data_IF_239076129599
#
_entry.id   IF_239076129599
#
_cell.length_a   1.000
_cell.length_b   1.000
_cell.length_c   1.000
_cell.angle_alpha   90.00
_cell.angle_beta   90.00
_cell.angle_gamma   90.00
#
_symmetry.space_group_name_H-M   'P 1'
#
loop_
_entity.id
_entity.type
_entity.pdbx_description
1 polymer ?
#
# COMPACT_ATOMS: atom_id res chain seq x y z
N UNK A 1 20.46 43.31 14.37
CA UNK A 1 19.21 42.63 13.67
C UNK A 1 19.30 40.76 13.09
N UNK A 2 18.36 40.36 14.88
CA UNK A 2 18.56 38.85 14.62
C UNK A 2 17.11 38.24 14.24
N UNK A 3 17.32 38.04 12.91
CA UNK A 3 15.99 37.14 12.44
C UNK A 3 16.35 35.60 13.02
N UNK A 4 15.75 35.57 14.29
CA UNK A 4 15.51 34.17 14.30
C UNK A 4 15.07 32.70 13.39
N UNK A 5 15.21 31.94 12.93
CA UNK A 5 14.89 30.87 11.99
C UNK A 5 14.03 29.59 12.80
N UNK A 6 13.64 30.16 14.08
CA UNK A 6 13.46 28.92 14.79
C UNK A 6 11.52 29.36 14.75
N UNK A 7 10.90 30.59 14.68
CA UNK A 7 9.39 30.65 15.02
C UNK A 7 8.30 30.06 13.62
N UNK A 8 9.67 29.75 12.50
CA UNK A 8 8.79 29.78 11.10
C UNK A 8 8.53 27.90 11.45
N UNK A 9 9.34 27.26 11.79
CA UNK A 9 9.25 25.67 11.81
C UNK A 9 8.78 25.45 12.77
N UNK A 10 8.24 25.91 13.82
CA UNK A 10 7.82 26.10 15.03
C UNK A 10 5.60 26.19 14.51
N UNK A 11 5.62 27.12 13.85
CA UNK A 11 4.21 27.15 13.39
C UNK A 11 4.07 26.32 12.01
N UNK A 12 4.84 25.56 11.64
CA UNK A 12 4.19 24.99 10.01
C UNK A 12 4.57 22.94 10.76
N UNK A 13 5.13 23.29 12.21
CA UNK A 13 4.09 21.63 12.52
C UNK A 13 3.56 21.86 13.50
N UNK A 14 3.06 22.63 14.17
CA UNK A 14 1.92 23.11 14.46
C UNK A 14 0.55 23.00 13.28
N UNK A 15 0.36 23.76 12.40
CA UNK A 15 -0.36 23.96 11.41
C UNK A 15 -0.71 21.97 10.75
N UNK A 16 0.47 21.47 10.61
CA UNK A 16 0.72 20.18 10.10
C UNK A 16 -0.28 19.16 11.00
N UNK A 17 -0.19 19.55 12.47
CA UNK A 17 -0.88 18.42 13.37
C UNK A 17 -2.39 18.70 13.56
N UNK A 18 -2.25 20.15 13.29
CA UNK A 18 -3.93 20.83 13.13
C UNK A 18 -4.96 19.81 11.84
N UNK A 19 -3.69 20.03 10.65
CA UNK A 19 -4.83 19.57 9.52
C UNK A 19 -4.77 17.76 9.68
N UNK A 20 -3.94 17.29 10.26
CA UNK A 20 -4.49 15.97 10.69
C UNK A 20 -5.96 15.77 11.29
N UNK A 21 -6.37 16.45 11.93
CA UNK A 21 -7.51 16.21 12.94
C UNK A 21 -8.46 16.70 12.00
N UNK A 22 -8.79 16.94 11.40
CA UNK A 22 -10.13 17.71 9.73
C UNK A 22 -10.24 15.72 9.44
N UNK A 23 -9.21 15.17 9.55
CA UNK A 23 -9.61 13.84 9.04
C UNK A 23 -10.37 12.63 9.74
N UNK A 24 -10.75 12.82 11.11
CA UNK A 24 -11.44 12.30 11.69
C UNK A 24 -12.93 12.23 11.03
N UNK A 25 -13.28 10.74 11.35
CA UNK A 25 -15.38 10.82 10.80
C UNK A 25 -16.13 11.91 11.28
N UNK A 26 -15.65 12.27 12.84
CA UNK A 26 -16.28 13.11 13.33
C UNK A 26 -16.29 14.40 12.93
N UNK A 27 -14.81 15.09 12.54
CA UNK A 27 -14.10 16.66 11.80
C UNK A 27 -15.14 16.47 10.42
N UNK A 28 -15.21 15.23 10.17
CA UNK A 28 -15.55 15.00 8.52
C UNK A 28 -17.24 15.47 8.36
N UNK A 29 -18.00 14.57 9.29
CA UNK A 29 -19.20 14.77 9.84
C UNK A 29 -19.83 16.55 9.91
N UNK A 30 -18.55 17.03 10.84
CA UNK A 30 -18.89 18.34 11.11
C UNK A 30 -19.07 19.21 9.85
N UNK A 31 -17.82 18.98 9.08
CA UNK A 31 -17.43 19.36 8.03
C UNK A 31 -18.90 19.75 6.96
N UNK A 32 -18.95 18.39 6.81
CA UNK A 32 -20.30 18.52 5.57
C UNK A 32 -21.42 19.06 6.30
N UNK A 33 -21.42 19.43 7.45
CA UNK A 33 -22.70 20.75 7.80
C UNK A 33 -22.66 21.84 6.88
N UNK A 34 -21.53 22.17 6.63
CA UNK A 34 -20.97 23.63 6.26
C UNK A 34 -21.27 25.07 7.05
N UNK A 35 -21.13 24.62 8.43
CA UNK A 35 -22.05 25.73 9.36
C UNK A 35 -20.43 26.01 10.13
N UNK A 36 -20.57 26.92 9.92
CA UNK A 36 -19.13 27.86 10.55
C UNK A 36 -19.36 27.92 12.03
N UNK A 37 -20.56 28.14 12.32
CA UNK A 37 -20.67 27.90 14.17
C UNK A 37 -20.29 26.30 14.72
N UNK A 38 -20.86 25.26 14.16
CA UNK A 38 -20.81 24.18 14.61
C UNK A 38 -19.47 23.77 13.86
N UNK A 39 -18.73 24.02 13.17
CA UNK A 39 -16.96 23.93 13.09
C UNK A 39 -16.03 24.60 14.18
N UNK A 40 -16.70 26.08 14.03
CA UNK A 40 -15.49 27.10 15.57
C UNK A 40 -15.72 26.20 16.52
N UNK A 41 -17.34 25.43 16.91
CA UNK A 41 -17.43 24.72 18.03
C UNK A 41 -16.62 23.77 18.40
N UNK A 42 -16.96 22.80 17.48
CA UNK A 42 -16.27 21.64 17.40
C UNK A 42 -14.32 21.80 17.25
N UNK A 43 -13.60 22.76 16.82
CA UNK A 43 -12.24 23.25 16.41
C UNK A 43 -11.85 23.53 17.80
N UNK A 44 -12.79 24.41 18.71
CA UNK A 44 -12.32 25.09 20.07
C UNK A 44 -12.24 23.67 20.96
N UNK A 45 -13.21 22.84 20.84
CA UNK A 45 -13.27 21.35 21.49
C UNK A 45 -12.28 20.50 21.08
N UNK A 46 -11.62 20.05 20.40
CA UNK A 46 -10.52 19.32 19.90
C UNK A 46 -9.58 19.98 20.32
N UNK A 47 -9.21 21.28 20.22
CA UNK A 47 -8.08 21.87 20.66
C UNK A 47 -8.02 22.54 21.99
N UNK A 48 -9.19 22.76 23.04
CA UNK A 48 -9.15 22.80 24.52
C UNK A 48 -9.60 24.59 24.37
N UNK A 49 -9.80 25.22 23.37
CA UNK A 49 -9.46 26.02 23.22
C UNK A 49 -10.39 26.86 24.02
N UNK A 50 -10.36 28.34 24.59
CA UNK A 50 -11.10 29.30 24.49
C UNK A 50 -11.97 30.30 23.53
N UNK A 51 -12.81 31.14 23.78
CA UNK A 51 -13.27 31.48 22.43
C UNK A 51 -12.34 32.94 22.99
N UNK A 52 -11.57 33.47 23.39
CA UNK A 52 -10.77 34.02 23.54
C UNK A 52 -9.38 33.72 22.83
N UNK A 53 -8.78 32.72 23.18
CA UNK A 53 -8.00 32.02 22.32
C UNK A 53 -8.23 31.94 20.77
N UNK A 54 -9.31 31.42 20.51
CA UNK A 54 -9.74 30.96 18.78
C UNK A 54 -10.18 32.82 18.27
N UNK A 55 -10.19 34.07 19.19
CA UNK A 55 -10.72 34.99 18.79
C UNK A 55 -8.93 35.76 18.04
N UNK A 56 -8.15 35.20 18.75
CA UNK A 56 -6.63 35.58 18.82
C UNK A 56 -6.11 35.26 17.53
N UNK A 57 -6.81 33.58 17.43
CA UNK A 57 -6.13 32.71 16.49
C UNK A 57 -6.61 33.15 14.95
N UNK A 58 -8.27 33.78 14.85
CA UNK A 58 -8.72 34.36 13.63
C UNK A 58 -8.52 36.33 13.71
N UNK A 59 -8.16 36.76 14.50
CA UNK A 59 -7.90 38.06 14.71
C UNK A 59 -8.85 38.94 15.18
N UNK A 60 -10.08 38.31 15.83
CA UNK A 60 -11.44 38.67 16.02
C UNK A 60 -11.57 38.81 17.63
N UNK A 61 -12.18 39.32 18.26
CA UNK A 61 -12.55 40.13 19.86
C UNK A 61 -13.55 38.34 20.03
N UNK A 62 -13.26 37.99 21.67
CA UNK A 62 -14.18 36.76 22.06
C UNK A 62 -15.88 37.47 22.05
N UNK A 63 -16.22 38.57 21.81
CA UNK A 63 -17.35 38.39 21.51
C UNK A 63 -18.33 38.34 20.08
N UNK A 64 -17.42 39.21 19.23
CA UNK A 64 -17.57 38.30 18.13
C UNK A 64 -17.44 37.06 17.35
N UNK A 65 -16.80 36.02 18.11
CA UNK A 65 -16.39 34.63 18.28
C UNK A 65 -17.62 34.35 18.59
N UNK A 66 -18.08 34.55 19.89
CA UNK A 66 -19.17 33.93 20.47
C UNK A 66 -20.71 34.37 19.61
N UNK A 67 -20.42 35.38 19.21
CA UNK A 67 -21.86 35.56 18.24
C UNK A 67 -22.18 35.26 17.08
N UNK A 68 -20.47 34.63 16.28
CA UNK A 68 -20.80 33.37 15.38
C UNK A 68 -20.76 32.19 15.70
N UNK A 69 -20.57 31.64 16.79
CA UNK A 69 -21.01 30.56 17.45
C UNK A 69 -22.53 30.32 17.72
N UNK A 70 -23.14 31.30 18.35
CA UNK A 70 -23.97 31.65 18.15
C UNK A 70 -25.54 31.47 17.51
N UNK A 71 -24.60 31.79 16.07
CA UNK A 71 -25.06 31.78 14.39
C UNK A 71 -25.89 33.36 14.63
N UNK A 72 -25.35 34.05 15.45
CA UNK A 72 -25.99 35.27 15.85
C UNK A 72 -25.63 36.82 14.77
N UNK A 73 -24.29 36.09 14.34
CA UNK A 73 -22.97 36.67 13.39
C UNK A 73 -23.05 35.93 12.11
N UNK A 74 -23.56 36.52 11.20
CA UNK A 74 -22.23 35.42 9.77
C UNK A 74 -21.38 36.57 9.00
N UNK A 75 -20.41 35.40 8.89
CA UNK A 75 -19.38 35.83 7.63
C UNK A 75 -19.90 35.58 6.23
N UNK A 76 -20.32 36.51 5.68
CA UNK A 76 -20.60 36.73 4.16
C UNK A 76 -19.40 36.97 3.02
N UNK A 77 -18.98 37.64 3.06
CA UNK A 77 -17.92 38.06 2.64
C UNK A 77 -16.76 37.14 2.31
N UNK A 78 -16.38 36.85 1.24
CA UNK A 78 -15.37 35.55 0.40
C UNK A 78 -14.10 36.22 1.55
N UNK A 79 -13.54 37.27 1.21
CA UNK A 79 -11.93 37.66 2.16
C UNK A 79 -12.04 36.85 3.53
N UNK A 80 -13.15 37.53 4.50
CA UNK A 80 -13.17 36.50 5.48
C UNK A 80 -13.29 35.45 5.77
N UNK A 81 -14.00 34.49 5.23
CA UNK A 81 -14.08 33.17 4.89
C UNK A 81 -12.78 32.60 4.68
N UNK A 82 -12.30 33.07 3.41
CA UNK A 82 -11.13 32.79 2.94
C UNK A 82 -10.11 32.81 4.10
N UNK A 83 -9.87 34.17 4.84
CA UNK A 83 -9.06 34.23 6.30
C UNK A 83 -9.46 33.23 7.25
N UNK A 84 -10.63 33.13 7.61
CA UNK A 84 -11.31 31.94 8.62
C UNK A 84 -10.65 30.29 8.09
N UNK A 85 -11.37 29.87 6.79
CA UNK A 85 -10.49 28.61 6.06
C UNK A 85 -8.85 28.31 6.31
N UNK A 86 -7.58 29.63 5.96
CA UNK A 86 -6.88 29.87 6.29
C UNK A 86 -6.25 29.54 7.50
N UNK A 87 -6.70 30.14 8.47
CA UNK A 87 -6.17 30.00 9.95
C UNK A 87 -6.65 29.08 10.71
N UNK A 88 -8.15 28.15 10.18
CA UNK A 88 -8.30 26.69 11.00
C UNK A 88 -7.96 25.67 9.96
N UNK A 89 -6.94 25.86 8.90
CA UNK A 89 -6.58 24.70 8.15
C UNK A 89 -7.59 23.71 7.63
N UNK A 90 -9.06 24.87 7.18
CA UNK A 90 -10.07 24.06 6.93
C UNK A 90 -9.98 23.99 4.85
N UNK A 91 -10.49 23.14 4.65
CA UNK A 91 -10.84 23.22 3.06
C UNK A 91 -11.97 24.06 2.60
N UNK A 92 -11.31 25.04 1.43
CA UNK A 92 -11.84 26.44 1.44
C UNK A 92 -13.38 26.12 0.70
N UNK A 93 -13.22 24.74 0.32
CA UNK A 93 -15.09 24.60 -0.15
C UNK A 93 -16.09 24.34 0.64
N UNK A 94 -15.27 24.02 2.05
CA UNK A 94 -16.20 23.79 3.17
C UNK A 94 -17.13 24.63 3.53
N UNK A 95 -16.45 26.37 3.05
CA UNK A 95 -17.21 27.67 3.55
C UNK A 95 -17.41 28.05 2.48
N UNK A 96 -17.51 27.48 1.03
CA UNK A 96 -18.35 27.55 -0.34
C UNK A 96 -16.81 28.95 -0.80
N UNK A 97 -15.80 28.66 -0.24
CA UNK A 97 -14.60 30.22 -0.72
C UNK A 97 -14.05 29.13 -1.71
N UNK A 98 -14.43 29.03 -3.18
CA UNK A 98 -13.90 27.80 -4.03
C UNK A 98 -12.86 28.51 -4.91
N UNK A 99 -11.25 28.85 -4.90
CA UNK A 99 -10.40 29.27 -5.72
C UNK A 99 -10.35 28.51 -7.08
N UNK A 100 -10.52 28.90 -8.05
CA UNK A 100 -10.11 28.08 -8.81
C UNK A 100 -9.20 26.91 -9.13
N UNK A 101 -8.24 26.94 -8.13
CA UNK A 101 -7.53 25.54 -7.42
C UNK A 101 -8.83 24.93 -7.00
N UNK A 102 -9.46 25.02 -6.89
CA UNK A 102 -10.80 24.09 -6.45
C UNK A 102 -11.18 23.00 -7.37
N UNK A 103 -11.17 23.82 -9.12
CA UNK A 103 -11.93 22.56 -9.89
C UNK A 103 -10.69 21.67 -10.52
N UNK A 104 -9.63 22.32 -10.14
CA UNK A 104 -7.96 21.56 -10.33
C UNK A 104 -8.13 20.35 -9.65
N UNK A 105 -8.49 20.39 -7.86
CA UNK A 105 -8.67 19.96 -6.97
C UNK A 105 -9.89 18.46 -7.39
N UNK A 106 -10.52 18.73 -7.80
CA UNK A 106 -12.03 17.75 -7.88
C UNK A 106 -11.37 17.12 -9.34
N UNK A 107 -10.79 17.59 -10.04
CA UNK A 107 -10.54 16.90 -11.47
C UNK A 107 -9.44 16.11 -10.33
N UNK A 108 -8.28 16.52 -10.01
CA UNK A 108 -7.03 15.55 -9.66
C UNK A 108 -7.76 14.34 -8.77
N UNK A 109 -8.90 14.72 -7.84
CA UNK A 109 -9.67 13.42 -7.36
C UNK A 109 -10.14 12.26 -7.58
N UNK A 110 -10.90 12.83 -9.10
CA UNK A 110 -11.71 12.01 -9.86
C UNK A 110 -10.71 11.54 -10.50
N UNK A 111 -9.55 11.66 -11.81
CA UNK A 111 -8.74 11.23 -12.17
C UNK A 111 -7.86 10.66 -11.40
N UNK A 112 -7.09 11.13 -9.89
CA UNK A 112 -6.30 10.05 -9.26
C UNK A 112 -7.05 8.86 -8.84
N UNK A 113 -8.47 8.71 -8.69
CA UNK A 113 -8.78 7.75 -8.43
C UNK A 113 -8.80 6.46 -9.45
N UNK A 114 -9.44 7.02 -10.42
CA UNK A 114 -8.81 6.26 -11.64
C UNK A 114 -7.91 5.76 -11.96
N UNK A 115 -6.91 6.62 -12.04
CA UNK A 115 -5.54 6.20 -12.02
C UNK A 115 -5.26 5.66 -11.36
N UNK A 116 -4.99 5.62 -10.37
CA UNK A 116 -4.91 4.11 -9.07
C UNK A 116 -5.40 2.93 -9.48
N UNK A 117 -7.23 3.10 -10.00
CA UNK A 117 -7.54 1.93 -10.10
C UNK A 117 -6.85 1.56 -11.35
N UNK A 118 -6.82 2.39 -12.55
CA UNK A 118 -6.40 1.75 -13.43
C UNK A 118 -5.08 0.86 -13.59
N UNK A 119 -3.89 1.26 -12.78
CA UNK A 119 -2.61 1.24 -12.60
C UNK A 119 -2.64 0.22 -11.77
N UNK A 120 -3.66 -0.41 -10.81
CA UNK A 120 -3.82 -2.03 -10.01
C UNK A 120 -4.01 -2.86 -11.25
N UNK A 121 -5.01 -2.69 -12.14
CA UNK A 121 -5.30 -3.65 -13.19
C UNK A 121 -4.20 -3.60 -14.16
N UNK A 122 -3.54 -2.55 -14.27
CA UNK A 122 -2.01 -2.99 -15.46
C UNK A 122 -1.55 -3.68 -14.45
N UNK A 123 -0.72 -3.40 -13.26
CA UNK A 123 0.06 -4.26 -12.18
C UNK A 123 -0.06 -6.17 -12.45
N UNK A 124 -1.98 -6.11 -12.09
CA UNK A 124 -2.21 -7.56 -12.16
C UNK A 124 -2.11 -8.26 -13.20
N UNK A 125 -2.13 -7.20 -14.75
CA UNK A 125 -1.90 -8.12 -15.97
C UNK A 125 -0.47 -8.19 -16.39
N UNK A 126 0.51 -8.18 -15.31
CA UNK A 126 1.83 -7.99 -15.85
C UNK A 126 2.27 -6.71 -15.94
N UNK A 127 2.11 -5.28 -16.71
CA UNK A 127 2.67 -4.09 -16.31
C UNK A 127 2.77 -3.50 -15.91
N UNK A 128 3.73 -4.08 -14.53
CA UNK A 128 3.82 -3.70 -13.40
C UNK A 128 4.85 -2.11 -13.74
N UNK A 129 5.56 -1.83 -14.52
CA UNK A 129 6.26 -1.15 -14.93
C UNK A 129 5.52 0.17 -15.40
N UNK A 130 4.33 0.04 -16.25
CA UNK A 130 3.09 1.20 -16.68
C UNK A 130 2.54 1.89 -15.54
N UNK A 131 2.07 0.55 -14.57
CA UNK A 131 1.29 1.08 -13.80
C UNK A 131 2.50 2.47 -12.71
N UNK A 132 4.02 1.89 -12.48
CA UNK A 132 5.00 2.64 -11.59
C UNK A 132 4.68 4.44 -12.44
N UNK A 133 5.18 4.19 -13.67
CA UNK A 133 4.74 5.30 -14.65
C UNK A 133 4.12 6.15 -14.67
N UNK A 134 2.95 5.77 -14.28
CA UNK A 134 1.39 6.33 -14.02
C UNK A 134 1.25 6.86 -12.20
N UNK A 135 1.65 6.17 -11.53
CA UNK A 135 1.25 6.48 -10.43
C UNK A 135 2.59 7.04 -8.96
N UNK A 136 3.30 7.34 -10.07
CA UNK A 136 4.77 8.49 -9.78
C UNK A 136 4.63 9.89 -9.73
N UNK A 137 3.67 10.14 -11.11
CA UNK A 137 3.11 11.50 -10.94
C UNK A 137 2.14 11.80 -9.92
N UNK A 138 1.40 10.68 -9.95
CA UNK A 138 -0.06 11.11 -9.20
C UNK A 138 0.56 10.92 -7.42
N UNK A 139 1.63 10.95 -6.87
CA UNK A 139 2.22 10.55 -5.69
C UNK A 139 3.18 12.14 -5.61
N UNK A 140 3.90 12.53 -6.75
CA UNK A 140 4.51 13.68 -6.56
C UNK A 140 3.66 14.81 -6.35
N UNK A 141 2.72 14.80 -7.12
CA UNK A 141 1.02 16.17 -7.40
C UNK A 141 0.59 15.96 -5.57
N UNK A 142 0.25 14.88 -5.45
CA UNK A 142 -0.67 14.84 -4.11
C UNK A 142 0.42 15.18 -2.82
N UNK A 143 1.95 14.45 -2.75
CA UNK A 143 2.57 15.11 -1.87
C UNK A 143 3.10 16.40 -2.15
N UNK A 144 2.85 16.92 -2.88
CA UNK A 144 3.20 18.56 -3.27
C UNK A 144 1.90 19.48 -2.52
N UNK A 145 1.05 18.75 -2.63
CA UNK A 145 -0.16 19.62 -2.68
C UNK A 145 -0.44 19.65 -0.59
N UNK A 146 -0.07 18.64 -0.14
CA UNK A 146 -0.16 17.74 1.10
C UNK A 146 1.03 19.09 1.51
N UNK A 147 2.19 19.06 1.33
CA UNK A 147 3.15 20.13 1.24
C UNK A 147 2.97 21.22 1.87
N UNK A 148 1.67 21.81 0.67
CA UNK A 148 0.92 22.88 0.76
C UNK A 148 0.07 23.40 1.98
N UNK A 149 0.10 22.26 2.72
CA UNK A 149 -1.66 22.24 3.66
C UNK A 149 -2.74 22.04 3.07
N UNK A 150 -2.82 21.43 2.01
CA UNK A 150 -4.13 20.87 1.72
C UNK A 150 -4.58 19.36 1.56
N UNK A 151 -4.79 18.72 3.40
CA UNK A 151 -4.94 18.18 3.93
C UNK A 151 -6.50 17.18 3.93
N UNK A 152 -6.81 17.55 3.06
CA UNK A 152 -8.53 17.46 3.22
C UNK A 152 -8.32 15.68 3.05
N UNK A 153 -9.61 14.87 4.09
CA UNK A 153 -9.51 13.73 4.20
C UNK A 153 -9.50 13.03 2.90
N UNK A 154 -10.43 13.69 1.36
CA UNK A 154 -10.25 12.55 0.35
C UNK A 154 -9.14 12.71 -0.64
N UNK A 155 -7.78 13.66 -0.45
CA UNK A 155 -6.84 14.09 -0.46
C UNK A 155 -5.35 13.14 0.46
N UNK A 156 -5.37 13.27 1.38
CA UNK A 156 -5.23 12.21 2.60
C UNK A 156 -5.13 10.44 1.86
N UNK A 157 -6.49 10.08 1.68
CA UNK A 157 -7.29 9.17 1.59
C UNK A 157 -6.63 8.57 0.17
N UNK A 158 -6.72 9.02 -1.13
CA UNK A 158 -6.10 9.36 -2.36
C UNK A 158 -4.59 9.21 -2.00
N UNK A 159 -3.89 9.89 -1.25
CA UNK A 159 -2.47 9.58 -1.28
C UNK A 159 -2.14 8.40 -0.89
N UNK A 160 -2.72 8.05 0.62
CA UNK A 160 -2.19 6.50 0.74
C UNK A 160 -3.00 5.76 0.03
N UNK A 161 -3.93 5.60 -1.07
CA UNK A 161 -3.98 4.51 -1.56
C UNK A 161 -2.82 4.46 -2.77
N UNK A 162 -2.63 5.57 -3.42
CA UNK A 162 -1.53 6.12 -4.28
C UNK A 162 -0.49 5.38 -4.27
N UNK A 163 -0.02 5.53 -2.76
CA UNK A 163 1.52 5.36 -2.00
C UNK A 163 1.47 3.94 -1.98
N UNK A 164 0.51 3.58 -1.67
CA UNK A 164 0.05 1.88 -1.61
C UNK A 164 0.27 0.79 -2.79
N UNK A 165 -0.64 1.48 -3.20
CA UNK A 165 -0.13 0.71 -4.77
C UNK A 165 0.86 0.93 -5.96
N UNK A 166 1.94 2.59 -5.67
CA UNK A 166 3.12 2.45 -5.90
C UNK A 166 4.03 1.40 -5.60
N UNK A 167 4.07 1.47 -3.90
CA UNK A 167 5.03 0.71 -3.21
C UNK A 167 4.39 -0.84 -4.28
N UNK A 168 3.84 -1.60 -4.04
CA UNK A 168 3.02 -2.85 -4.55
C UNK A 168 4.11 -2.86 -6.10
N UNK A 169 3.67 -1.79 -6.83
CA UNK A 169 3.97 -2.10 -8.16
C UNK A 169 5.79 -1.84 -8.02
N UNK A 170 6.37 -0.82 -7.43
CA UNK A 170 7.62 -1.11 -7.46
C UNK A 170 8.07 -2.60 -6.59
N UNK A 171 7.64 -3.00 -6.06
CA UNK A 171 8.01 -4.69 -5.73
C UNK A 171 7.70 -5.57 -6.62
N UNK A 172 7.33 -5.23 -7.25
CA UNK A 172 7.34 -6.36 -8.87
C UNK A 172 8.76 -5.93 -9.75
N UNK A 173 9.03 -4.69 -9.84
CA UNK A 173 9.66 -4.10 -11.01
C UNK A 173 11.32 -3.94 -10.34
N UNK A 174 11.36 -3.71 -8.63
CA UNK A 174 12.52 -3.63 -8.18
C UNK A 174 13.69 -4.71 -8.37
N UNK A 175 14.67 -4.98 -8.44
CA UNK A 175 15.79 -5.62 -7.90
C UNK A 175 15.72 -5.85 -6.52
N UNK A 176 16.30 -7.13 -6.16
CA UNK A 176 16.56 -7.34 -4.70
C UNK A 176 17.10 -6.35 -3.99
N UNK A 177 18.14 -5.96 -4.27
CA UNK A 177 19.00 -4.84 -3.22
C UNK A 177 18.18 -3.71 -3.79
N UNK A 178 17.03 -3.41 -4.00
CA UNK A 178 16.47 -2.13 -3.90
C UNK A 178 14.43 -2.37 -3.46
N UNK A 179 14.39 -3.93 -3.33
CA UNK A 179 13.13 -3.58 -2.67
C UNK A 179 12.46 -2.97 -1.29
N UNK A 180 13.61 -2.57 -0.52
CA UNK A 180 13.46 -2.15 0.66
C UNK A 180 12.66 -0.54 0.20
N UNK A 181 12.83 -0.24 -1.06
CA UNK A 181 12.40 0.98 -1.78
C UNK A 181 10.51 0.65 -1.57
N UNK A 182 10.55 -0.14 -2.04
CA UNK A 182 8.53 -1.03 -2.20
C UNK A 182 8.40 -0.90 -0.76
N UNK A 183 9.30 -1.50 0.07
CA UNK A 183 8.76 -1.56 1.77
C UNK A 183 8.82 0.15 2.34
N UNK A 184 9.38 0.68 1.81
CA UNK A 184 9.25 2.43 2.48
C UNK A 184 8.26 3.32 1.99
N UNK A 185 7.69 2.82 0.43
CA UNK A 185 6.45 3.58 -0.09
C UNK A 185 5.24 2.96 0.85
N UNK A 186 5.44 1.58 0.82
CA UNK A 186 3.92 0.85 1.34
C UNK A 186 3.95 1.19 2.74
N UNK A 187 4.99 1.33 3.65
CA UNK A 187 4.85 1.80 4.71
C UNK A 187 4.54 3.63 5.27
N UNK A 188 5.03 4.46 3.76
CA UNK A 188 4.40 5.66 3.59
C UNK A 188 2.74 5.84 3.88
N UNK A 189 1.97 4.50 3.01
CA UNK A 189 0.83 4.98 3.03
C UNK A 189 0.00 4.33 4.16
N UNK A 190 0.90 3.29 5.15
CA UNK A 190 0.25 3.08 6.31
C UNK A 190 0.26 3.89 7.71
N UNK A 191 1.55 5.20 7.67
CA UNK A 191 1.38 5.89 8.53
C UNK A 191 -0.04 7.09 8.21
N UNK A 192 -0.38 7.01 6.94
CA UNK A 192 -1.61 7.62 6.74
C UNK A 192 -2.45 7.81 6.87
N UNK A 193 -2.70 5.83 6.91
CA UNK A 193 -4.04 5.00 7.19
C UNK A 193 -4.36 5.09 8.43
N UNK A 194 -3.18 5.24 9.77
CA UNK A 194 -3.71 5.50 10.95
C UNK A 194 -4.89 6.38 11.43
N UNK A 195 -4.75 7.31 10.50
CA UNK A 195 -6.21 8.66 10.93
C UNK A 195 -6.80 8.48 10.42
N UNK A 196 -7.08 7.58 9.57
CA UNK A 196 -8.73 6.98 9.32
C UNK A 196 -9.58 6.22 9.90
N UNK A 197 -10.24 6.03 10.74
CA UNK A 197 -11.30 5.08 10.95
C UNK A 197 -11.87 4.13 10.25
N UNK A 198 -10.91 3.53 9.63
CA UNK A 198 -10.87 2.67 8.41
C UNK A 198 -9.99 1.09 8.37
N UNK A 199 -11.05 0.53 8.96
CA UNK A 199 -10.20 -0.83 9.40
C UNK A 199 -10.03 -2.11 8.16
N UNK A 200 -10.78 -1.89 7.35
CA UNK A 200 -11.06 -2.27 5.72
C UNK A 200 -9.28 -1.69 5.10
N UNK A 201 -9.11 -0.60 4.65
CA UNK A 201 -8.10 0.42 4.55
C UNK A 201 -6.98 0.14 5.12
N UNK A 202 -6.97 0.08 6.47
CA UNK A 202 -5.67 -0.21 7.76
C UNK A 202 -5.32 -1.72 7.37
N UNK A 203 -6.05 -2.54 7.06
CA UNK A 203 -6.00 -4.15 7.14
C UNK A 203 -4.87 -4.14 5.82
N UNK A 204 -5.61 -3.48 4.83
CA UNK A 204 -4.59 -3.38 3.05
C UNK A 204 -3.48 -3.02 3.85
N UNK A 205 -3.52 -1.88 4.19
CA UNK A 205 -2.33 -1.13 4.25
C UNK A 205 -1.05 -2.28 4.70
N UNK A 206 -1.55 -2.85 5.68
CA UNK A 206 -0.53 -3.74 6.83
C UNK A 206 -0.39 -4.74 5.98
N UNK A 207 -1.46 -5.45 5.52
CA UNK A 207 -1.06 -6.04 4.39
C UNK A 207 -0.29 -6.52 3.24
N UNK A 208 -0.33 -4.89 2.35
CA UNK A 208 0.53 -5.00 1.43
C UNK A 208 1.89 -4.53 2.24
N UNK A 209 1.84 -3.64 2.86
CA UNK A 209 3.27 -3.38 3.67
C UNK A 209 4.22 -4.44 4.33
N UNK A 210 3.22 -5.27 5.06
CA UNK A 210 4.10 -7.03 5.09
C UNK A 210 4.60 -7.82 3.95
N UNK A 211 4.00 -7.76 2.85
CA UNK A 211 4.37 -8.46 1.65
C UNK A 211 5.79 -7.75 1.03
N UNK A 212 5.58 -6.57 1.30
CA UNK A 212 6.61 -6.24 0.66
C UNK A 212 8.04 -5.76 1.73
N UNK A 213 7.87 -5.82 2.91
CA UNK A 213 8.82 -6.06 3.83
C UNK A 213 9.44 -7.58 3.85
N UNK A 214 8.71 -8.67 3.57
CA UNK A 214 9.03 -10.04 3.35
C UNK A 214 9.87 -10.09 1.79
N UNK A 215 9.48 -8.96 0.71
CA UNK A 215 10.68 -9.36 -0.34
C UNK A 215 12.18 -8.49 0.11
N UNK A 216 11.64 -7.52 0.36
CA UNK A 216 12.93 -6.62 1.09
C UNK A 216 14.11 -7.90 1.81
N UNK A 217 13.58 -8.65 2.24
CA UNK A 217 13.90 -9.46 3.42
C UNK A 217 13.79 -9.22 4.99
N UNK A 218 13.13 -8.32 5.01
CA UNK A 218 12.74 -7.91 6.71
C UNK A 218 11.79 -9.28 7.28
N UNK A 219 11.76 -10.39 7.13
CA UNK A 219 10.73 -11.15 7.34
C UNK A 219 9.80 -11.62 8.54
N UNK A 220 10.72 -10.87 9.97
CA UNK A 220 10.53 -10.68 11.03
C UNK A 220 9.53 -9.62 11.35
N UNK A 221 9.79 -9.19 10.59
CA UNK A 221 8.80 -7.43 10.83
C UNK A 221 7.64 -7.89 9.70
N UNK A 222 8.00 -8.36 8.58
CA UNK A 222 6.82 -8.89 7.88
C UNK A 222 5.53 -9.80 8.83
N UNK A 223 6.10 -10.55 9.47
CA UNK A 223 5.40 -11.82 10.01
C UNK A 223 4.71 -11.10 11.08
N UNK A 224 5.28 -10.09 11.72
CA UNK A 224 4.74 -8.82 13.16
C UNK A 224 3.58 -8.47 12.43
N UNK A 225 3.53 -7.67 11.25
CA UNK A 225 2.52 -6.86 10.35
C UNK A 225 1.69 -7.86 9.88
N UNK A 226 1.59 -8.83 8.94
CA UNK A 226 1.16 -9.65 8.44
C UNK A 226 0.00 -10.48 9.97
N UNK A 227 0.65 -10.57 10.47
CA UNK A 227 -0.16 -11.48 11.91
C UNK A 227 -1.04 -10.26 12.84
N UNK A 228 -0.86 -8.53 12.88
CA UNK A 228 -1.67 -7.77 12.94
C UNK A 228 -2.74 -7.90 12.09
N UNK A 229 -2.46 -7.30 10.65
CA UNK A 229 -3.28 -7.40 9.63
C UNK A 229 -4.31 -8.40 9.70
N UNK A 230 -3.87 -9.69 10.42
CA UNK A 230 -4.77 -10.84 10.30
C UNK A 230 -6.04 -10.67 11.70
N UNK A 231 -5.07 -10.15 12.21
CA UNK A 231 -5.51 -9.49 13.98
C UNK A 231 -7.05 -8.78 13.95
N UNK A 232 -6.83 -7.67 12.96
CA UNK A 232 -7.87 -6.68 12.78
C UNK A 232 -8.51 -7.00 11.63
N UNK A 233 -8.69 -7.65 10.68
CA UNK A 233 -9.65 -7.85 9.56
C UNK A 233 -10.54 -7.86 9.78
N UNK A 234 -11.50 -7.23 9.23
CA UNK A 234 -13.09 -6.62 9.99
C UNK A 234 -13.64 -7.94 8.97
N UNK A 235 -13.54 -9.06 8.39
CA UNK A 235 -14.33 -9.60 7.79
C UNK A 235 -13.53 -10.89 7.35
N UNK A 236 -14.39 -12.14 6.87
CA UNK A 236 -13.32 -13.29 6.51
C UNK A 236 -12.96 -13.71 5.51
N UNK A 237 -13.61 -12.52 4.23
CA UNK A 237 -12.80 -11.79 3.02
C UNK A 237 -11.15 -11.37 3.16
N UNK A 238 -11.66 -10.09 4.31
CA UNK A 238 -10.22 -9.36 4.58
C UNK A 238 -9.07 -10.04 5.19
N UNK A 239 -9.63 -11.18 6.13
CA UNK A 239 -9.12 -12.52 6.54
C UNK A 239 -7.99 -13.60 5.59
N UNK A 240 -9.00 -13.94 5.07
CA UNK A 240 -8.68 -14.77 3.76
C UNK A 240 -7.61 -14.38 3.01
N UNK A 241 -7.86 -12.91 2.55
CA UNK A 241 -6.56 -11.79 1.69
C UNK A 241 -5.32 -11.42 2.50
N UNK A 242 -5.24 -11.63 3.69
CA UNK A 242 -3.39 -11.74 4.51
C UNK A 242 -3.13 -13.18 4.49
N UNK A 243 -4.01 -14.23 5.27
CA UNK A 243 -3.42 -15.06 5.39
C UNK A 243 -2.22 -15.87 4.17
N UNK A 244 -2.57 -15.57 3.05
CA UNK A 244 -1.20 -16.50 2.11
C UNK A 244 0.01 -15.68 2.56
N UNK A 245 -0.49 -14.64 2.24
CA UNK A 245 0.49 -13.49 2.84
C UNK A 245 1.35 -14.06 4.15
N UNK A 246 0.79 -14.04 5.33
CA UNK A 246 1.31 -14.30 6.36
C UNK A 246 1.95 -15.90 6.08
N UNK A 247 1.67 -16.67 5.52
CA UNK A 247 2.03 -18.26 5.54
C UNK A 247 3.40 -17.88 4.35
N UNK A 248 3.24 -17.01 3.70
CA UNK A 248 4.88 -17.48 3.20
C UNK A 248 5.41 -16.51 3.77
N UNK A 249 5.16 -15.63 4.59
CA UNK A 249 6.28 -14.77 5.48
C UNK A 249 6.38 -15.93 6.89
N UNK A 250 5.50 -16.41 7.32
CA UNK A 250 6.15 -17.51 8.18
C UNK A 250 7.29 -18.55 7.43
N UNK A 251 7.09 -18.94 5.88
CA UNK A 251 7.40 -20.09 5.70
C UNK A 251 9.29 -19.45 5.46
N UNK A 252 9.19 -17.81 5.02
CA UNK A 252 10.63 -17.47 4.37
C UNK A 252 11.47 -17.61 5.96
N UNK A 253 10.40 -17.07 7.20
CA UNK A 253 10.99 -17.09 8.45
C UNK A 253 11.40 -18.25 8.99
N UNK A 254 11.07 -19.29 8.69
CA UNK A 254 11.29 -21.09 8.72
C UNK A 254 10.59 -21.41 10.51
N UNK A 255 9.31 -20.23 10.51
CA UNK A 255 8.33 -20.83 11.38
C UNK A 255 7.88 -21.60 11.04
N UNK A 256 7.86 -23.28 11.04
CA UNK A 256 6.82 -24.41 10.75
C UNK A 256 5.17 -24.11 10.95
N UNK A 257 5.56 -23.57 12.73
CA UNK A 257 4.39 -24.34 13.53
C UNK A 257 3.10 -22.88 12.88
N UNK A 258 3.41 -21.49 12.81
CA UNK A 258 2.72 -20.30 12.34
C UNK A 258 2.37 -20.74 10.76
N UNK A 259 3.38 -21.06 9.95
CA UNK A 259 3.11 -21.76 8.76
C UNK A 259 2.00 -22.93 8.53
N UNK A 260 1.88 -23.58 9.49
CA UNK A 260 1.12 -24.74 9.26
C UNK A 260 -0.46 -24.38 9.77
N UNK A 261 -0.11 -23.79 10.63
CA UNK A 261 -1.48 -22.98 11.27
C UNK A 261 -2.29 -22.20 10.05
N UNK A 262 -1.45 -21.25 9.70
CA UNK A 262 -1.87 -20.16 8.33
C UNK A 262 -2.45 -20.76 7.65
N UNK A 263 -1.31 -21.91 6.83
CA UNK A 263 -2.47 -22.88 5.83
C UNK A 263 -3.53 -23.29 5.79
N UNK A 264 -4.13 -24.15 7.23
CA UNK A 264 -4.85 -24.77 7.35
C UNK A 264 -6.17 -23.62 7.64
N UNK A 265 -5.65 -22.53 8.33
CA UNK A 265 -7.02 -21.49 8.22
C UNK A 265 -7.33 -21.25 7.27
N UNK A 266 -6.31 -21.14 6.27
CA UNK A 266 -6.73 -20.33 4.86
C UNK A 266 -7.43 -21.66 3.43
N UNK A 267 -6.99 -23.02 4.26
CA UNK A 267 -7.87 -23.46 3.61
C UNK A 267 -9.46 -23.52 4.01
N UNK A 268 -9.71 -23.74 5.35
CA UNK A 268 -10.80 -23.37 5.59
C UNK A 268 -11.91 -22.43 5.20
N UNK A 269 -11.07 -21.07 4.88
CA UNK A 269 -12.13 -20.04 4.53
C UNK A 269 -12.23 -20.06 2.95
N UNK A 270 -11.30 -20.83 2.45
CA UNK A 270 -11.16 -20.64 0.60
C UNK A 270 -12.98 -21.03 0.14
N UNK A 271 -13.85 -22.31 1.23
CA UNK A 271 -14.86 -22.38 0.94
C UNK A 271 -15.70 -21.34 0.77
N UNK A 272 -16.16 -20.53 1.89
CA UNK A 272 -16.74 -19.41 2.45
C UNK A 272 -16.44 -17.94 1.80
N UNK A 273 -15.34 -17.88 1.34
CA UNK A 273 -15.01 -16.48 0.29
C UNK A 273 -15.33 -16.35 -0.83
N UNK A 274 -15.36 -15.48 -1.66
CA UNK A 274 -14.90 -15.12 -3.46
C UNK A 274 -13.59 -15.30 -3.70
N UNK A 275 -13.31 -15.98 -4.60
CA UNK A 275 -12.25 -16.77 -5.00
C UNK A 275 -11.39 -14.82 -5.53
N UNK A 276 -10.55 -14.90 -5.96
CA UNK A 276 -9.33 -13.73 -6.36
C UNK A 276 -8.15 -14.40 -6.56
N UNK A 277 -7.01 -13.55 -7.29
CA UNK A 277 -6.18 -13.90 -7.66
C UNK A 277 -5.26 -14.17 -6.80
N UNK A 278 -5.87 -14.05 -5.32
CA UNK A 278 -4.52 -14.81 -4.32
C UNK A 278 -4.94 -16.01 -3.27
N UNK A 279 -6.45 -15.22 -3.65
CA UNK A 279 -7.86 -16.49 -2.38
C UNK A 279 -8.05 -17.30 -3.30
N UNK A 280 -7.49 -18.27 -3.93
CA UNK A 280 -8.08 -19.17 -4.55
C UNK A 280 -7.11 -21.17 -4.39
N UNK A 281 -7.94 -21.80 -4.66
CA UNK A 281 -7.37 -22.93 -4.52
C UNK A 281 -5.36 -23.44 -5.22
N UNK A 282 -5.34 -22.67 -6.63
CA UNK A 282 -4.06 -22.87 -7.23
C UNK A 282 -3.16 -21.84 -6.23
N UNK A 283 -3.40 -21.02 -5.97
CA UNK A 283 -2.28 -19.76 -5.28
C UNK A 283 -2.34 -20.24 -3.73
N UNK A 284 -3.26 -21.25 -2.99
CA UNK A 284 -2.97 -21.33 -1.76
C UNK A 284 -1.76 -23.08 -1.93
N UNK A 285 -2.32 -23.83 -3.33
CA UNK A 285 -1.73 -25.00 -3.40
C UNK A 285 -0.21 -24.85 -3.44
N UNK A 286 0.11 -23.79 -4.09
CA UNK A 286 1.58 -23.22 -4.56
C UNK A 286 2.63 -22.72 -3.20
N UNK A 287 1.39 -21.49 -2.78
CA UNK A 287 2.33 -21.18 -1.01
C UNK A 287 2.27 -22.34 -0.51
N UNK A 288 1.47 -23.35 -0.23
CA UNK A 288 2.02 -24.30 0.63
C UNK A 288 3.03 -25.19 0.27
N UNK A 289 3.51 -25.37 -1.15
CA UNK A 289 4.70 -25.98 -2.18
C UNK A 289 5.78 -25.37 -1.11
N UNK A 290 5.80 -23.99 -1.84
CA UNK A 290 6.97 -22.97 -0.82
C UNK A 290 7.33 -23.22 0.15
N UNK A 291 6.48 -23.17 0.98
CA UNK A 291 6.39 -22.96 2.36
C UNK A 291 7.13 -24.32 2.95
N UNK A 292 6.70 -25.50 2.57
CA UNK A 292 7.12 -26.56 2.68
C UNK A 292 8.75 -26.56 2.37
N UNK A 293 9.15 -26.44 1.12
CA UNK A 293 10.68 -25.88 0.65
C UNK A 293 11.36 -25.43 1.81
N UNK A 294 10.68 -24.09 2.18
CA UNK A 294 11.35 -22.67 2.98
C UNK A 294 11.17 -23.18 4.41
N UNK A 295 10.47 -24.67 4.64
CA UNK A 295 10.49 -24.95 6.30
C UNK A 295 11.58 -26.21 6.51
N UNK A 296 12.40 -26.63 5.23
CA UNK A 296 13.57 -28.07 5.33
C UNK A 296 12.43 -28.98 5.01
N UNK A 297 11.38 -29.42 4.72
CA UNK A 297 10.33 -30.00 4.36
C UNK A 297 10.55 -30.42 2.57
N UNK A 298 11.65 -30.52 2.02
CA UNK A 298 11.48 -31.29 0.51
C UNK A 298 11.28 -31.96 0.31
N UNK A 299 10.97 -33.64 0.80
CA UNK A 299 10.31 -34.76 1.19
C UNK A 299 8.58 -34.65 1.15
N UNK A 300 8.10 -33.42 1.91
CA UNK A 300 6.88 -33.27 1.52
C UNK A 300 6.35 -32.61 0.52
N UNK A 301 7.29 -31.72 0.70
CA UNK A 301 6.89 -31.18 -0.84
C UNK A 301 6.66 -31.98 -2.07
N UNK A 302 7.65 -32.59 -2.43
CA UNK A 302 7.51 -33.56 -3.43
C UNK A 302 6.27 -34.08 -3.51
N UNK A 303 6.09 -35.33 -2.24
CA UNK A 303 4.79 -35.58 -2.16
C UNK A 303 3.21 -34.95 -2.40
N UNK A 304 3.24 -33.60 -1.94
CA UNK A 304 2.62 -32.63 -2.27
C UNK A 304 2.21 -32.17 -4.00
N UNK A 305 3.80 -32.43 -4.56
CA UNK A 305 3.20 -32.30 -6.07
C UNK A 305 3.10 -33.41 -6.97
N UNK A 306 2.98 -34.63 -6.23
CA UNK A 306 2.57 -36.24 -6.85
C UNK A 306 1.79 -36.27 -6.23
N UNK A 307 0.95 -36.20 -5.21
CA UNK A 307 -0.36 -36.80 -4.68
C UNK A 307 -1.62 -35.53 -5.25
N UNK A 308 -1.32 -34.30 -6.13
CA UNK A 308 -2.40 -33.34 -6.65
C UNK A 308 -2.11 -32.93 -7.47
N UNK A 309 -2.63 -32.79 -9.08
CA UNK A 309 -2.42 -31.96 -10.11
C UNK A 309 -2.60 -30.43 -9.35
N UNK A 310 -1.83 -29.45 -9.59
CA UNK A 310 -2.26 -28.24 -9.37
C UNK A 310 -3.85 -28.13 -9.89
N UNK A 311 -4.76 -27.37 -9.10
CA UNK A 311 -6.31 -27.18 -9.58
C UNK A 311 -6.11 -26.19 -10.74
N UNK A 312 -7.13 -26.44 -11.37
CA UNK A 312 -6.96 -25.32 -12.58
C UNK A 312 -7.37 -24.24 -12.03
N UNK A 313 -6.51 -23.16 -12.76
CA UNK A 313 -6.29 -21.85 -12.56
C UNK A 313 -7.54 -21.38 -12.90
N UNK A 314 -8.04 -19.96 -12.01
CA UNK A 314 -8.64 -19.34 -12.41
C UNK A 314 -7.91 -17.84 -13.16
N UNK A 315 -7.94 -17.28 -14.26
CA UNK A 315 -7.13 -16.16 -14.66
C UNK A 315 -5.68 -15.67 -13.25
N UNK A 316 -4.83 -16.20 -13.70
CA UNK A 316 -3.92 -16.07 -12.35
C UNK A 316 -3.05 -14.93 -13.17
N UNK A 317 -2.89 -13.70 -12.02
CA UNK A 317 -1.67 -12.25 -12.84
C UNK A 317 -0.71 -12.63 -13.17
N UNK A 318 -0.05 -12.64 -14.10
CA UNK A 318 1.68 -13.46 -14.95
C UNK A 318 2.11 -13.10 -13.93
N UNK A 319 2.21 -12.55 -13.28
CA UNK A 319 3.84 -12.51 -12.11
C UNK A 319 3.57 -13.67 -11.19
N UNK A 320 2.66 -14.15 -10.87
CA UNK A 320 2.15 -15.82 -10.14
C UNK A 320 2.37 -16.95 -10.92
N UNK A 321 2.41 -16.60 -12.29
CA UNK A 321 2.86 -17.66 -13.10
C UNK A 321 4.73 -18.27 -13.15
N UNK A 322 5.34 -16.79 -12.85
CA UNK A 322 6.34 -16.83 -12.68
C UNK A 322 7.42 -18.16 -11.44
N UNK A 323 6.42 -17.23 -10.65
CA UNK A 323 6.83 -17.84 -9.48
C UNK A 323 6.07 -18.98 -9.12
N UNK A 324 4.84 -20.03 -9.65
CA UNK A 324 4.63 -21.41 -9.62
C UNK A 324 5.62 -21.85 -10.76
N UNK A 325 6.97 -21.52 -11.97
CA UNK A 325 7.51 -22.01 -12.89
C UNK A 325 8.65 -22.37 -12.26
N UNK A 326 9.18 -21.38 -11.20
CA UNK A 326 10.18 -21.69 -10.32
C UNK A 326 10.33 -22.41 -8.71
N UNK A 327 8.92 -22.38 -8.79
CA UNK A 327 8.51 -23.52 -7.52
C UNK A 327 8.62 -24.73 -7.97
N UNK A 328 7.65 -25.09 -9.36
CA UNK A 328 8.15 -26.30 -10.25
C UNK A 328 9.74 -27.00 -10.54
N UNK A 329 10.27 -25.98 -11.07
CA UNK A 329 11.68 -26.29 -11.17
C UNK A 329 12.56 -26.83 -10.00
N UNK A 330 12.48 -26.13 -8.60
CA UNK A 330 13.27 -26.51 -7.53
C UNK A 330 12.38 -27.64 -7.09
N UNK A 331 11.32 -27.98 -6.88
CA UNK A 331 10.92 -29.93 -6.99
C UNK A 331 10.99 -30.30 -7.96
N UNK A 332 11.25 -29.99 -9.28
CA UNK A 332 11.77 -31.04 -10.36
C UNK A 332 13.32 -31.47 -9.48
N UNK A 333 14.18 -30.51 -9.49
CA UNK A 333 15.40 -30.56 -9.61
C UNK A 333 15.71 -31.15 -7.76
N UNK A 334 14.85 -31.24 -6.95
CA UNK A 334 14.59 -31.68 -5.67
C UNK A 334 14.78 -33.74 -5.87
N UNK A 335 13.36 -33.71 -6.89
CA UNK A 335 13.72 -35.14 -7.37
C UNK A 335 14.46 -35.81 -8.12
N UNK A 336 15.88 -35.08 -8.59
CA UNK A 336 16.56 -35.50 -9.43
C UNK A 336 16.54 -35.24 -10.99
N UNK A 337 15.21 -34.44 -11.03
CA UNK A 337 14.73 -34.49 -12.62
C UNK A 337 15.39 -32.99 -13.54
N UNK A 338 16.64 -32.98 -13.86
CA UNK A 338 17.48 -31.84 -14.01
C UNK A 338 16.85 -31.44 -15.14
N UNK A 339 16.59 -32.09 -15.99
CA UNK A 339 15.32 -31.85 -17.10
C UNK A 339 14.49 -31.05 -17.52
N UNK A 340 13.40 -31.40 -17.05
CA UNK A 340 12.41 -30.85 -16.21
C UNK A 340 12.55 -29.80 -15.46
N UNK A 341 13.75 -29.60 -14.70
CA UNK A 341 13.98 -28.93 -13.95
C UNK A 341 14.29 -27.43 -14.63
N UNK A 342 15.53 -27.49 -15.82
CA UNK A 342 15.98 -26.89 -16.78
C UNK A 342 14.85 -26.20 -17.53
N UNK A 343 13.85 -27.28 -18.26
CA UNK A 343 13.22 -26.60 -18.43
C UNK A 343 12.13 -25.36 -17.96
N UNK A 344 11.53 -25.92 -17.09
CA UNK A 344 10.78 -24.94 -16.44
C UNK A 344 11.06 -24.06 -15.19
N UNK A 345 12.56 -23.45 -15.65
CA UNK A 345 13.34 -22.50 -15.04
C UNK A 345 13.68 -21.75 -15.99
N UNK A 346 14.10 -22.20 -17.50
CA UNK A 346 14.02 -21.55 -18.62
C UNK A 346 12.37 -20.84 -19.45
N UNK A 347 11.68 -21.30 -19.16
CA UNK A 347 10.24 -20.77 -19.06
C UNK A 347 9.90 -19.45 -17.94
N UNK A 348 10.56 -19.63 -16.93
CA UNK A 348 10.47 -18.93 -15.87
C UNK A 348 11.12 -17.77 -16.66
N UNK A 349 12.32 -17.94 -16.84
CA UNK A 349 13.43 -16.69 -17.23
C UNK A 349 12.33 -15.99 -18.54
N UNK A 350 11.82 -16.53 -19.68
CA UNK A 350 11.05 -16.09 -20.37
C UNK A 350 9.79 -14.86 -20.19
N UNK A 351 8.79 -15.48 -19.28
CA UNK A 351 8.26 -15.03 -18.54
C UNK A 351 8.11 -13.49 -17.64
N UNK A 352 9.55 -14.02 -16.81
CA UNK A 352 10.30 -12.81 -16.02
C UNK A 352 10.81 -11.76 -16.86
N UNK A 353 11.17 -11.90 -18.14
CA UNK A 353 11.71 -10.78 -18.94
C UNK A 353 10.50 -10.16 -19.49
N UNK A 354 9.25 -10.75 -20.23
CA UNK A 354 8.44 -10.38 -20.69
C UNK A 354 7.81 -9.08 -19.49
N UNK A 355 7.64 -9.57 -18.42
CA UNK A 355 7.20 -8.51 -17.22
C UNK A 355 8.19 -8.04 -16.63
N UNK A 356 9.54 -7.63 -17.19
CA UNK A 356 9.93 -6.66 -16.52
C UNK A 356 10.12 -6.96 -14.90
N UNK A 357 11.24 -8.64 -14.24
CA UNK A 357 10.53 -8.70 -12.94
C UNK A 357 11.98 -8.84 -12.49
N UNK A 358 12.70 -8.29 -12.48
CA UNK A 358 14.40 -8.34 -12.08
C UNK A 358 14.61 -9.28 -10.89
N UNK A 359 13.97 -9.32 -9.79
CA UNK A 359 13.64 -10.37 -8.57
C UNK A 359 13.51 -11.00 -9.11
N UNK A 360 12.75 -11.64 -9.47
CA UNK A 360 12.50 -13.34 -10.16
C UNK A 360 13.52 -13.45 -10.83
N UNK A 361 14.18 -12.82 -11.49
CA UNK A 361 15.53 -13.17 -12.27
C UNK A 361 16.60 -13.84 -11.43
N UNK A 362 16.90 -12.81 -10.33
CA UNK A 362 17.78 -13.59 -9.07
C UNK A 362 16.98 -14.54 -8.33
N UNK A 363 16.06 -14.50 -8.27
CA UNK A 363 15.60 -15.90 -7.70
C UNK A 363 15.79 -17.09 -8.68
N UNK A 364 15.98 -16.76 -9.70
CA UNK A 364 15.84 -17.92 -10.41
C UNK A 364 17.52 -18.50 -10.53
N UNK A 365 18.00 -17.57 -10.92
CA UNK A 365 19.93 -17.87 -10.45
C UNK A 365 19.95 -18.75 -9.49
N UNK A 366 19.53 -18.23 -8.24
CA UNK A 366 19.64 -18.68 -7.10
C UNK A 366 19.34 -20.37 -6.95
N UNK A 367 17.76 -20.60 -7.70
CA UNK A 367 17.34 -21.89 -8.43
C UNK A 367 17.90 -22.75 -8.82
N UNK A 368 18.76 -22.32 -9.99
CA UNK A 368 19.75 -22.95 -10.91
C UNK A 368 20.98 -23.28 -9.64
N UNK A 369 21.35 -22.10 -9.30
CA UNK A 369 23.26 -22.75 -9.06
C UNK A 369 23.74 -23.19 -9.95
N UNK A 370 24.57 -24.07 -9.01
CA UNK A 370 26.16 -24.59 -10.58
C UNK A 370 25.67 -25.66 -10.93
N UNK A 371 24.33 -26.42 -10.76
CA UNK A 371 23.68 -27.45 -10.96
C UNK A 371 22.95 -27.66 -12.37
N UNK A 372 22.43 -26.61 -12.89
CA UNK A 372 21.81 -25.97 -14.00
C UNK A 372 22.36 -24.78 -14.45
N UNK A 373 23.38 -24.40 -15.44
CA UNK A 373 24.15 -23.36 -15.68
C UNK A 373 23.47 -22.87 -16.86
N UNK A 374 22.54 -23.52 -17.75
CA UNK A 374 22.06 -22.91 -18.75
C UNK A 374 20.94 -22.36 -18.20
N UNK A 375 20.49 -22.47 -17.19
CA UNK A 375 18.76 -21.80 -16.77
C UNK A 375 19.73 -20.45 -16.51
N UNK A 376 20.86 -20.50 -15.23
CA UNK A 376 21.29 -19.71 -14.72
C UNK A 376 21.81 -18.72 -15.23
N UNK A 377 23.08 -19.01 -16.48
CA UNK A 377 23.51 -17.87 -17.79
C UNK A 377 22.33 -16.99 -18.53
N UNK A 378 21.25 -17.55 -18.56
CA UNK A 378 19.82 -16.97 -18.77
C UNK A 378 19.33 -15.98 -18.36
N UNK A 379 19.40 -16.72 -17.09
CA UNK A 379 18.40 -15.77 -16.50
C UNK A 379 19.69 -14.11 -16.33
N UNK A 380 21.04 -14.89 -15.94
CA UNK A 380 22.20 -13.27 -15.52
C UNK A 380 21.75 -12.52 -16.86
N UNK A 381 21.92 -13.31 -17.92
CA UNK A 381 21.98 -12.44 -19.72
C UNK A 381 20.57 -11.62 -19.57
N UNK A 382 19.47 -12.15 -19.17
CA UNK A 382 17.80 -11.60 -18.91
C UNK A 382 17.88 -10.57 -18.14
N UNK A 383 18.93 -10.35 -16.83
CA UNK A 383 18.84 -9.39 -15.51
C UNK A 383 19.53 -8.18 -16.07
N UNK A 384 20.61 -8.48 -17.13
CA UNK A 384 22.08 -7.80 -17.39
C UNK A 384 21.19 -6.86 -18.33
N UNK A 385 20.30 -7.28 -19.51
CA UNK A 385 19.53 -6.46 -20.72
C UNK A 385 18.49 -5.76 -19.76
N UNK A 386 17.83 -5.90 -18.47
CA UNK A 386 16.82 -5.36 -18.20
C UNK A 386 17.16 -4.16 -17.13
N UNK A 387 18.46 -4.62 -16.33
CA UNK A 387 19.56 -3.67 -15.55
C UNK A 387 19.41 -2.10 -16.72
N UNK A 388 19.77 -2.71 -17.82
CA UNK A 388 20.27 -1.69 -18.90
C UNK A 388 18.99 -1.32 -19.36
N UNK A 389 18.07 -1.32 -20.08
CA UNK A 389 17.01 -1.00 -20.35
C UNK A 389 16.23 -0.26 -19.47
N UNK A 390 16.40 -0.68 -17.84
CA UNK A 390 15.79 0.79 -16.88
C UNK A 390 16.97 1.48 -16.39
N UNK A 391 17.80 1.67 -16.98
CA UNK A 391 19.01 2.49 -16.79
C UNK A 391 18.98 3.96 -17.95
N UNK A 392 18.31 3.60 -18.99
CA UNK A 392 18.57 4.40 -20.24
C UNK A 392 16.73 5.33 -20.15
#
# INVERSE_FOLDING_TARGET
>A
MDTSPGAGRSALRSARLVSWRWATPEAQAVLATRDLAAILKFHRRVHGDTQTETGELLGYDKTYVSALELGKRRLTDIASLRHVAERLALPPHVLGVTDPADTDHRAMLQFGRSTVRLAELARQSGHAAEAVAELWPLVARLEARARDGHTEHDVLRLLAHARLSLGTALGNVLPEERLATAAHWTGKSLNAVRFFDDPALTTTALRMHGNELRKAGLVGAAVHRLTHAAAIAPGPSDRAAVLPLLARAAGALGNTPLFDRTIREAAQLLDTVEHTSLVNPSALYEIRLRGLLATGRPCEAIRHAEAAAPPPSLPVAPQWRVIELITTGRVRLLADDRTGATEFLLDAVREARTQCLPHQLQRIQRAAGTVLPDAGDSADQALTQLRTEMAA
#
